data_IF_308133034324
#
_entry.id   IF_308133034324
#
_cell.length_a   1.000
_cell.length_b   1.000
_cell.length_c   1.000
_cell.angle_alpha   90.00
_cell.angle_beta   90.00
_cell.angle_gamma   90.00
#
_symmetry.space_group_name_H-M   'P 1'
#
loop_
_entity.id
_entity.type
_entity.pdbx_description
1 polymer ?
#
# COMPACT_ATOMS: atom_id res chain seq x y z
N UNK A 1 -72.46 -3.25 -39.03
CA UNK A 1 -71.51 -1.72 -38.68
C UNK A 1 -71.58 -1.30 -37.39
N UNK A 2 -70.70 -1.96 -36.83
CA UNK A 2 -69.66 -1.08 -36.57
C UNK A 2 -69.74 0.19 -36.32
N UNK A 3 -68.90 0.91 -35.10
CA UNK A 3 -67.56 1.05 -34.70
C UNK A 3 -67.79 1.18 -32.98
N UNK A 4 -67.01 0.52 -32.05
CA UNK A 4 -66.91 0.75 -30.77
C UNK A 4 -65.76 0.92 -30.31
N UNK A 5 -65.15 2.32 -30.17
CA UNK A 5 -63.78 2.87 -29.88
C UNK A 5 -63.52 2.14 -28.44
N UNK A 6 -62.23 1.09 -28.70
CA UNK A 6 -61.40 0.77 -27.64
C UNK A 6 -61.08 1.89 -27.61
N UNK A 7 -60.52 2.36 -26.79
CA UNK A 7 -59.19 3.05 -26.19
C UNK A 7 -58.18 2.08 -25.79
N UNK A 8 -56.76 2.08 -26.63
CA UNK A 8 -55.58 1.54 -26.72
C UNK A 8 -55.09 1.94 -25.68
N UNK A 9 -54.94 1.20 -24.05
CA UNK A 9 -53.85 1.86 -23.11
C UNK A 9 -52.72 1.39 -23.75
N UNK A 10 -51.94 2.35 -23.64
CA UNK A 10 -50.59 1.98 -23.90
C UNK A 10 -49.80 1.36 -22.92
N UNK A 11 -49.38 -0.12 -22.98
CA UNK A 11 -48.29 -0.56 -21.66
C UNK A 11 -47.40 -0.14 -22.16
N UNK A 12 -46.68 1.31 -21.54
CA UNK A 12 -45.49 1.73 -21.44
C UNK A 12 -44.39 0.25 -20.53
N UNK A 13 -43.86 -0.30 -21.24
CA UNK A 13 -43.12 -1.44 -20.23
C UNK A 13 -42.13 -0.12 -19.57
N UNK A 14 -41.63 -0.37 -18.56
CA UNK A 14 -40.23 0.55 -17.50
C UNK A 14 -39.43 -0.42 -18.69
N UNK A 15 -38.27 -0.17 -19.17
CA UNK A 15 -37.07 -1.12 -18.99
C UNK A 15 -36.48 -0.94 -18.06
N UNK A 16 -36.54 -1.90 -16.99
CA UNK A 16 -35.23 -1.93 -15.87
C UNK A 16 -33.86 -2.28 -16.21
N UNK A 17 -33.18 -1.13 -16.17
CA UNK A 17 -31.78 -1.03 -16.46
C UNK A 17 -31.46 -1.52 -15.43
N UNK A 18 -30.45 -2.73 -15.81
CA UNK A 18 -30.31 -4.18 -15.29
C UNK A 18 -28.85 -3.20 -14.64
N UNK A 19 -28.83 -2.29 -13.70
CA UNK A 19 -27.58 -2.17 -12.83
C UNK A 19 -26.84 -2.87 -12.67
N UNK A 20 -26.02 -3.14 -13.22
CA UNK A 20 -24.53 -3.78 -12.45
C UNK A 20 -24.22 -3.52 -11.08
N UNK A 21 -24.12 -4.03 -10.26
CA UNK A 21 -23.47 -3.34 -9.30
C UNK A 21 -21.99 -4.56 -9.23
N UNK A 22 -21.46 -3.57 -9.75
CA UNK A 22 -19.46 -3.68 -10.13
C UNK A 22 -19.42 -3.74 -8.08
N UNK A 23 -18.57 -4.62 -7.97
CA UNK A 23 -17.70 -4.56 -6.70
C UNK A 23 -16.57 -3.37 -6.98
N UNK A 24 -16.70 -2.38 -5.95
CA UNK A 24 -15.29 -1.33 -6.05
C UNK A 24 -13.93 -2.14 -6.37
N UNK A 25 -13.34 -3.41 -5.93
CA UNK A 25 -12.44 -3.97 -6.11
C UNK A 25 -12.67 -4.06 -7.58
N UNK A 26 -13.37 -3.89 -8.42
CA UNK A 26 -13.16 -3.84 -10.35
C UNK A 26 -12.48 -2.91 -10.11
N UNK A 27 -12.33 -1.84 -9.96
CA UNK A 27 -11.89 -0.54 -10.47
C UNK A 27 -10.43 -0.36 -9.60
N UNK A 28 -9.46 -1.04 -8.76
CA UNK A 28 -8.67 -1.27 -8.59
C UNK A 28 -7.42 -1.55 -9.37
N UNK A 29 -6.60 -0.69 -9.65
CA UNK A 29 -5.76 -1.09 -10.80
C UNK A 29 -4.28 -1.65 -9.89
N UNK A 30 -4.25 -3.57 -10.07
CA UNK A 30 -3.82 -3.84 -10.28
C UNK A 30 -2.88 -4.84 -10.87
N UNK A 31 -2.64 -4.31 -11.95
CA UNK A 31 -1.32 -4.22 -13.16
C UNK A 31 0.32 -4.14 -12.43
N UNK A 32 0.54 -4.71 -11.45
CA UNK A 32 2.09 -4.71 -10.53
C UNK A 32 3.09 -4.87 -11.53
N UNK A 33 3.87 -4.69 -11.59
CA UNK A 33 5.04 -4.97 -12.82
C UNK A 33 6.44 -5.18 -11.55
N UNK A 34 7.05 -6.19 -11.77
CA UNK A 34 8.50 -6.20 -10.75
C UNK A 34 9.29 -5.35 -11.40
N UNK A 35 9.60 -4.33 -10.47
CA UNK A 35 10.56 -3.65 -10.60
C UNK A 35 12.01 -3.63 -9.75
N UNK A 36 13.20 -3.48 -10.37
CA UNK A 36 14.32 -3.18 -9.50
C UNK A 36 14.68 -2.14 -9.05
N UNK A 37 14.65 -1.74 -7.52
CA UNK A 37 16.19 -0.94 -7.25
C UNK A 37 16.66 -1.16 -7.03
N UNK A 38 17.66 -0.18 -7.24
CA UNK A 38 19.56 -0.58 -6.56
C UNK A 38 19.58 0.55 -5.68
N UNK A 39 19.88 0.32 -4.53
CA UNK A 39 20.61 1.69 -3.34
C UNK A 39 21.93 1.06 -3.43
N UNK A 40 23.01 1.90 -3.19
CA UNK A 40 24.31 1.49 -2.99
C UNK A 40 24.51 0.03 -3.96
N UNK A 41 24.76 -1.03 -3.08
CA UNK A 41 25.28 -2.56 -3.49
C UNK A 41 23.99 -3.59 -3.11
N UNK A 42 22.35 -3.10 -2.78
CA UNK A 42 21.47 -3.25 -2.13
C UNK A 42 20.66 -3.25 -3.59
N UNK A 43 20.14 -4.45 -4.11
CA UNK A 43 19.31 -4.68 -5.11
C UNK A 43 17.88 -5.31 -4.54
N UNK A 44 16.94 -4.31 -4.43
CA UNK A 44 15.39 -4.96 -4.56
C UNK A 44 14.31 -5.03 -5.24
N UNK A 45 13.83 -6.07 -5.39
CA UNK A 45 12.83 -6.32 -6.64
C UNK A 45 11.52 -6.46 -5.97
N UNK A 46 10.28 -5.62 -6.38
CA UNK A 46 9.14 -5.31 -5.63
C UNK A 46 7.94 -4.84 -7.04
N UNK A 47 6.99 -5.65 -6.41
CA UNK A 47 5.69 -5.37 -7.21
C UNK A 47 5.20 -3.65 -7.16
N UNK A 48 5.20 -2.91 -7.64
CA UNK A 48 4.25 -1.61 -8.20
C UNK A 48 3.77 -1.53 -9.17
N UNK A 49 2.79 -0.18 -9.21
CA UNK A 49 1.99 0.64 -10.21
C UNK A 49 3.16 1.38 -11.26
N UNK A 50 3.34 1.43 -12.62
CA UNK A 50 4.16 2.29 -13.15
C UNK A 50 3.56 3.60 -13.51
N UNK A 51 2.57 3.81 -13.24
CA UNK A 51 1.85 4.98 -13.60
C UNK A 51 0.74 4.87 -12.24
N UNK A 52 -0.20 6.43 -11.76
CA UNK A 52 -0.99 6.74 -11.22
C UNK A 52 -2.02 6.28 -11.64
N UNK A 53 -2.74 5.78 -10.74
CA UNK A 53 -4.31 5.88 -10.86
C UNK A 53 -4.79 7.49 -10.65
N UNK A 54 -6.10 7.01 -10.97
CA UNK A 54 -6.67 8.91 -10.46
C UNK A 54 -7.03 8.30 -9.44
N UNK A 55 -7.37 7.55 -8.58
CA UNK A 55 -7.64 7.63 -7.14
C UNK A 55 -6.08 8.19 -6.51
N UNK A 56 -6.67 9.16 -5.66
CA UNK A 56 -5.49 9.33 -4.65
C UNK A 56 -5.50 8.67 -3.23
N UNK A 57 -6.30 7.62 -3.28
CA UNK A 57 -6.05 6.88 -1.77
C UNK A 57 -5.35 5.73 -2.43
N UNK A 58 -5.09 5.44 -3.61
CA UNK A 58 -4.24 3.90 -4.12
C UNK A 58 -3.02 4.83 -4.44
N UNK A 59 -2.41 5.75 -4.50
CA UNK A 59 -1.30 6.52 -4.25
C UNK A 59 -0.19 5.88 -3.59
N UNK A 60 -0.06 5.14 -2.60
CA UNK A 60 0.68 4.14 -2.07
C UNK A 60 1.33 3.01 -3.00
N UNK A 61 0.22 2.37 -3.95
CA UNK A 61 1.30 1.54 -5.37
C UNK A 61 2.14 2.02 -6.12
N UNK A 62 2.62 3.12 -5.51
CA UNK A 62 3.65 4.06 -6.38
C UNK A 62 5.11 4.08 -5.57
N UNK A 63 5.98 4.14 -6.31
CA UNK A 63 7.36 4.56 -5.30
C UNK A 63 7.37 6.14 -5.96
N UNK A 64 7.36 6.74 -4.45
CA UNK A 64 7.54 8.03 -4.53
C UNK A 64 9.30 8.70 -4.04
N UNK A 65 9.28 10.07 -4.78
CA UNK A 65 10.39 10.26 -5.12
C UNK A 65 11.71 10.58 -4.17
N UNK A 66 10.87 10.91 -2.74
CA UNK A 66 11.41 11.30 -1.04
C UNK A 66 11.49 9.93 -0.43
N UNK A 67 11.06 9.05 -1.11
CA UNK A 67 11.44 7.16 -0.79
C UNK A 67 12.66 6.84 -1.28
N UNK A 68 12.97 7.46 -2.71
CA UNK A 68 14.16 6.85 -3.20
C UNK A 68 15.00 7.46 -2.57
N UNK A 69 15.12 8.79 -2.47
CA UNK A 69 15.96 9.93 -1.60
C UNK A 69 16.57 8.92 -0.52
N UNK A 70 15.43 8.91 0.21
CA UNK A 70 15.83 8.49 2.06
C UNK A 70 16.48 6.94 1.88
N UNK A 71 15.95 5.99 0.85
CA UNK A 71 16.67 4.81 0.31
C UNK A 71 18.35 5.27 0.25
N UNK A 72 18.13 6.02 -1.00
CA UNK A 72 19.87 6.40 -1.18
C UNK A 72 20.83 6.77 0.39
N UNK A 73 19.98 7.54 0.81
CA UNK A 73 20.50 8.34 1.78
C UNK A 73 21.17 6.97 3.21
N UNK A 74 20.04 6.14 3.49
CA UNK A 74 20.18 5.28 4.08
C UNK A 74 21.22 4.12 3.89
N UNK A 75 20.71 3.77 2.89
CA UNK A 75 22.16 2.29 1.67
C UNK A 75 23.26 3.44 2.35
N UNK A 76 23.73 4.36 2.11
CA UNK A 76 25.20 4.74 2.82
C UNK A 76 25.45 4.93 4.24
N UNK A 77 24.41 5.77 4.77
CA UNK A 77 24.20 5.40 6.56
C UNK A 77 23.72 4.34 7.28
N UNK A 78 23.65 2.87 7.24
CA UNK A 78 23.58 1.69 7.07
C UNK A 78 23.32 1.35 8.75
N UNK A 79 24.09 2.77 9.39
CA UNK A 79 24.47 2.50 11.19
C UNK A 79 23.40 3.68 11.81
N UNK A 80 22.31 3.55 11.61
CA UNK A 80 21.53 4.76 11.54
C UNK A 80 20.30 3.81 11.84
N UNK A 81 20.13 2.62 11.26
CA UNK A 81 19.31 2.02 11.67
C UNK A 81 19.88 0.05 11.81
N UNK A 82 20.95 -0.15 11.92
CA UNK A 82 21.74 -1.28 12.03
C UNK A 82 21.17 -1.56 13.63
N UNK A 83 20.41 -3.02 13.78
CA UNK A 83 19.88 -3.69 14.60
C UNK A 83 18.65 -2.60 15.36
N UNK A 84 18.49 -1.85 15.16
CA UNK A 84 16.91 -0.95 15.45
C UNK A 84 15.65 -1.95 15.37
N UNK A 85 14.66 -1.66 15.94
CA UNK A 85 13.35 -2.18 15.67
C UNK A 85 12.62 -1.11 15.36
N UNK A 86 11.94 -1.09 14.04
CA UNK A 86 11.94 0.70 12.99
C UNK A 86 10.20 0.26 12.54
N UNK A 87 9.67 1.50 12.98
CA UNK A 87 8.48 1.12 12.03
C UNK A 87 8.26 2.33 10.83
N UNK A 88 7.14 1.70 9.87
CA UNK A 88 7.39 2.81 9.54
C UNK A 88 6.12 3.63 8.70
N UNK A 89 5.87 4.68 8.49
CA UNK A 89 4.59 5.22 8.76
C UNK A 89 3.85 5.43 7.14
N UNK A 90 3.18 4.95 6.55
CA UNK A 90 3.01 5.43 5.38
C UNK A 90 3.81 4.88 4.56
N UNK A 91 3.97 3.37 4.69
CA UNK A 91 5.21 2.75 3.76
C UNK A 91 5.02 2.51 2.48
N UNK A 92 3.53 3.06 1.65
CA UNK A 92 3.28 2.54 0.40
C UNK A 92 3.57 1.24 -0.24
N UNK A 93 4.46 1.04 -1.23
CA UNK A 93 4.55 -1.06 -1.51
C UNK A 93 6.26 -0.87 -0.37
N UNK A 94 6.38 0.08 0.49
CA UNK A 94 7.61 -0.62 1.28
C UNK A 94 8.98 -0.97 1.11
N UNK A 95 9.18 -0.17 0.37
CA UNK A 95 10.30 -0.26 -0.29
C UNK A 95 11.91 0.57 0.64
N UNK A 96 11.05 1.43 1.28
CA UNK A 96 12.22 1.85 2.70
C UNK A 96 12.42 0.91 3.61
N UNK A 97 10.94 0.42 4.61
CA UNK A 97 11.38 -0.63 5.26
C UNK A 97 11.99 -1.96 4.68
N UNK A 98 11.96 -2.45 3.49
CA UNK A 98 12.22 -3.23 3.04
C UNK A 98 13.89 -3.15 3.00
N UNK A 99 14.64 -2.39 2.40
CA UNK A 99 15.51 -2.13 2.65
C UNK A 99 16.53 -1.91 3.88
N UNK A 100 15.42 -1.45 4.78
CA UNK A 100 16.20 -1.31 6.07
C UNK A 100 16.21 -2.81 6.66
N UNK A 101 15.13 -3.51 6.76
CA UNK A 101 15.35 -4.91 7.19
C UNK A 101 16.50 -5.80 6.20
N UNK A 102 17.54 -5.08 5.63
CA UNK A 102 18.71 -5.62 5.42
C UNK A 102 20.00 -5.15 6.88
N UNK A 103 19.23 -4.86 7.24
CA UNK A 103 20.49 -3.68 8.34
C UNK A 103 19.29 -3.96 10.04
N UNK A 104 18.31 -3.89 10.49
CA UNK A 104 17.73 -3.89 11.42
C UNK A 104 17.20 -5.15 11.92
N UNK A 105 16.73 -5.20 13.02
CA UNK A 105 16.64 -6.29 13.80
C UNK A 105 14.95 -6.90 13.47
N UNK A 106 14.20 -5.60 13.29
CA UNK A 106 12.79 -5.85 13.39
C UNK A 106 12.01 -4.91 12.56
N UNK A 107 11.33 -4.83 11.40
CA UNK A 107 10.96 -3.60 10.86
C UNK A 107 9.29 -4.00 10.32
N UNK A 108 8.53 -2.88 10.88
CA UNK A 108 6.69 -2.72 10.81
C UNK A 108 6.56 -2.07 10.03
N UNK A 109 6.16 -2.48 8.69
CA UNK A 109 5.75 -1.45 7.63
C UNK A 109 4.07 -1.22 7.92
N UNK A 110 3.81 0.34 7.94
CA UNK A 110 2.30 0.67 8.08
C UNK A 110 1.79 1.49 7.07
N UNK A 111 0.69 1.08 6.68
CA UNK A 111 -0.31 1.69 6.00
C UNK A 111 -1.87 1.74 6.63
N UNK A 112 -2.64 3.08 5.77
CA UNK A 112 -3.97 2.99 6.27
C UNK A 112 -4.75 2.28 5.25
N UNK A 113 -4.06 1.83 3.96
CA UNK A 113 -5.45 1.26 2.64
C UNK A 113 -5.02 -0.06 2.43
N UNK A 114 -6.11 -0.99 2.52
CA UNK A 114 -5.66 -1.93 2.63
C UNK A 114 -5.39 -2.69 1.25
N UNK A 115 -5.82 -2.31 -0.10
CA UNK A 115 -5.18 -2.08 -1.35
C UNK A 115 -3.37 -2.99 -1.30
N UNK A 116 -2.88 -1.46 -0.45
CA UNK A 116 -1.84 -0.78 -0.31
C UNK A 116 -1.47 -1.83 0.99
N UNK A 117 -1.90 -2.25 1.56
CA UNK A 117 -1.18 -3.82 2.66
C UNK A 117 -1.58 -4.68 1.75
N UNK A 118 -2.05 -4.83 1.16
CA UNK A 118 -1.84 -6.28 0.43
C UNK A 118 -0.59 -6.44 -0.79
N UNK A 119 -0.32 -5.01 -1.28
CA UNK A 119 0.80 -5.36 -2.17
C UNK A 119 1.98 -5.26 -1.13
N UNK A 120 1.69 -4.36 -0.41
CA UNK A 120 3.35 -4.76 1.06
C UNK A 120 3.41 -6.16 1.39
N UNK A 121 2.48 -7.05 1.30
CA UNK A 121 2.48 -8.21 2.24
C UNK A 121 3.33 -8.94 1.36
N UNK A 122 2.84 -8.92 0.09
CA UNK A 122 3.43 -9.52 -1.23
C UNK A 122 4.90 -9.27 -1.30
N UNK A 123 5.37 -8.10 -1.31
CA UNK A 123 6.24 -7.84 -1.34
C UNK A 123 7.73 -7.73 -0.35
N UNK A 124 6.77 -8.07 1.01
CA UNK A 124 7.33 -8.75 2.22
C UNK A 124 7.99 -10.18 1.73
N UNK A 125 6.89 -10.96 1.12
CA UNK A 125 6.86 -12.37 0.62
C UNK A 125 8.06 -12.58 -0.20
N UNK A 126 8.21 -11.87 -1.59
CA UNK A 126 9.46 -11.69 -1.78
C UNK A 126 10.53 -11.73 -1.36
N UNK A 127 10.41 -11.40 -0.23
CA UNK A 127 12.01 -11.37 0.40
C UNK A 127 12.12 -12.28 1.24
N UNK A 128 11.34 -12.82 1.73
CA UNK A 128 11.60 -14.20 2.28
C UNK A 128 12.12 -15.40 1.87
N UNK A 129 12.14 -15.29 0.00
CA UNK A 129 13.09 -16.34 -0.69
C UNK A 129 14.21 -15.83 -1.03
N UNK A 130 14.71 -15.13 -0.48
CA UNK A 130 16.33 -13.80 -0.43
C UNK A 130 17.00 -13.99 0.98
N UNK A 131 18.44 -14.94 0.42
CA UNK A 131 19.05 -15.09 1.49
C UNK A 131 19.65 -14.07 2.48
N UNK A 132 19.09 -12.69 2.01
CA UNK A 132 19.51 -11.23 2.45
C UNK A 132 18.32 -10.76 3.03
N UNK A 133 17.07 -11.83 4.11
CA UNK A 133 16.40 -11.00 4.97
C UNK A 133 16.84 -10.92 6.75
N UNK A 134 17.61 -10.33 7.48
CA UNK A 134 18.09 -10.66 8.33
C UNK A 134 17.01 -10.21 9.49
N UNK A 135 16.11 -9.39 9.17
CA UNK A 135 14.67 -8.50 10.39
C UNK A 135 13.65 -9.20 10.09
N UNK A 136 12.75 -8.98 11.22
CA UNK A 136 11.93 -9.46 11.34
C UNK A 136 10.83 -8.77 10.40
N UNK A 137 10.29 -8.36 9.69
CA UNK A 137 9.08 -7.53 8.32
C UNK A 137 7.97 -8.05 8.42
N UNK A 138 6.73 -7.20 8.87
CA UNK A 138 5.57 -7.08 8.92
C UNK A 138 4.88 -6.48 8.52
N UNK A 139 3.38 -6.19 7.73
CA UNK A 139 2.44 -5.14 7.23
C UNK A 139 1.29 -5.23 8.45
N UNK A 140 1.25 -3.70 9.22
CA UNK A 140 -0.11 -3.78 9.75
C UNK A 140 -0.66 -2.56 9.36
N UNK A 141 -2.38 -2.49 9.46
CA UNK A 141 -3.16 -1.43 9.16
C UNK A 141 -2.81 -0.87 10.42
N UNK A 142 -2.09 1.09 9.40
CA UNK A 142 -2.69 2.24 11.04
C UNK A 142 -3.26 3.03 9.93
N UNK A 143 -4.38 3.73 10.28
CA UNK A 143 -5.03 5.16 9.82
C UNK A 143 -4.70 6.08 10.92
N UNK A 144 -3.71 7.12 10.30
CA UNK A 144 -3.17 7.77 11.54
C UNK A 144 -4.14 8.58 12.42
N UNK A 145 -3.78 8.95 13.52
CA UNK A 145 -5.15 8.97 14.92
C UNK A 145 -6.23 8.59 15.25
N UNK A 146 -6.16 7.04 14.38
CA UNK A 146 -7.40 5.64 14.92
C UNK A 146 -6.51 5.02 16.07
N UNK A 147 -6.75 5.29 17.40
CA UNK A 147 -6.15 4.56 18.49
C UNK A 147 -6.22 3.17 18.63
N UNK A 148 -7.57 2.64 17.76
CA UNK A 148 -7.74 1.08 17.89
C UNK A 148 -6.39 0.63 16.92
N UNK A 149 -6.09 1.06 15.88
CA UNK A 149 -4.81 0.59 15.11
C UNK A 149 -3.53 0.86 15.99
N UNK A 150 -3.68 1.77 16.35
CA UNK A 150 -2.09 2.04 17.25
C UNK A 150 -1.89 1.34 18.54
N UNK A 151 -3.16 0.99 19.32
CA UNK A 151 -2.91 0.32 20.90
C UNK A 151 -2.79 -1.31 19.96
N UNK A 152 -3.20 -1.99 19.06
CA UNK A 152 -2.75 -3.17 18.46
C UNK A 152 -1.92 -3.36 18.08
N UNK A 153 -0.73 -2.14 17.42
CA UNK A 153 0.78 -2.21 17.00
C UNK A 153 1.06 -2.42 18.50
N UNK A 154 0.99 -1.53 19.47
CA UNK A 154 1.98 -1.53 20.58
C UNK A 154 1.86 -2.32 21.45
N UNK A 155 0.63 -3.23 21.50
CA UNK A 155 -0.05 -4.79 21.95
C UNK A 155 1.33 -5.59 21.44
N UNK A 156 1.68 -6.07 20.26
CA UNK A 156 1.87 -6.80 19.24
C UNK A 156 3.70 -6.49 19.62
N UNK A 157 3.99 -5.32 19.97
CA UNK A 157 5.56 -4.62 19.88
C UNK A 157 5.51 -3.86 21.46
N UNK A 158 5.49 -4.93 22.35
CA UNK A 158 5.42 -4.03 24.09
C UNK A 158 7.01 -3.49 24.31
N UNK A 159 8.19 -3.65 23.03
CA UNK A 159 9.46 -3.42 23.19
C UNK A 159 9.65 -1.87 22.86
N UNK A 160 8.28 -1.85 22.13
CA UNK A 160 8.35 -0.31 21.24
C UNK A 160 9.23 -0.16 20.30
N UNK A 161 9.58 0.64 19.45
CA UNK A 161 10.22 0.86 18.17
C UNK A 161 11.27 2.10 18.87
N UNK A 162 12.73 1.90 17.73
CA UNK A 162 14.18 2.74 18.29
C UNK A 162 13.67 4.11 16.92
N UNK A 163 13.32 3.60 15.87
CA UNK A 163 13.37 4.94 15.12
C UNK A 163 11.33 4.58 14.34
N UNK A 164 11.38 5.86 14.08
CA UNK A 164 9.93 6.04 13.00
C UNK A 164 10.75 6.34 12.30
N UNK A 165 10.11 5.64 10.90
CA UNK A 165 10.27 6.44 9.47
C UNK A 165 8.93 7.00 8.83
N UNK A 166 9.34 7.65 7.68
CA UNK A 166 8.20 8.09 6.70
C UNK A 166 8.37 8.93 5.75
N UNK A 167 8.47 8.70 4.59
CA UNK A 167 8.61 9.56 3.07
C UNK A 167 7.79 10.08 2.48
N UNK A 168 7.28 11.22 1.62
CA UNK A 168 6.44 11.74 0.98
C UNK A 168 4.89 11.58 1.57
N UNK A 169 5.21 11.23 3.07
CA UNK A 169 3.84 11.31 4.04
C UNK A 169 2.95 12.65 4.39
N UNK A 170 3.54 13.52 3.76
CA UNK A 170 3.12 15.03 3.65
C UNK A 170 2.97 15.62 2.45
N UNK A 171 1.73 15.58 2.12
CA UNK A 171 1.07 16.23 0.62
C UNK A 171 0.85 17.51 1.16
N UNK A 172 0.61 18.69 0.11
CA UNK A 172 0.08 19.90 0.70
C UNK A 172 -1.94 19.13 0.19
N UNK A 173 -2.59 19.29 0.74
CA UNK A 173 -4.08 19.35 0.66
C UNK A 173 -4.17 20.47 -0.01
N UNK A 174 -4.91 19.54 -1.59
CA UNK A 174 -5.07 19.83 -2.89
C UNK A 174 -6.86 20.19 -2.60
#
# INVERSE_FOLDING_TARGET
>A
MADSGSLRKREEKEEEDDIVCLDPSFFVDRSYEMTTFTFGSHELRLLCLRAASTDFDLTGQLVWPGAVLMNNYLSQHPEIVKGCSVVELGSGIGITGILCSRFCKEVVLTDHNDEVLEIIKKNIELQSCSENAHAVLTAEKLEWGNSDHLSGIIEKHPGGFDLVLGADIKLPAI
#
